data_IF_867891013535
#
_entry.id   IF_867891013535
#
_cell.length_a   1.000
_cell.length_b   1.000
_cell.length_c   1.000
_cell.angle_alpha   90.00
_cell.angle_beta   90.00
_cell.angle_gamma   90.00
#
_symmetry.space_group_name_H-M   'P 1'
#
loop_
_entity.id
_entity.type
_entity.pdbx_description
1 polymer ?
#
# COMPACT_ATOMS: atom_id res chain seq x y z
N UNK A 1 -2.93 -9.74 13.39
CA UNK A 1 -3.22 -8.49 13.12
C UNK A 1 -4.31 -8.35 11.72
N UNK A 2 -5.29 -8.20 12.26
CA UNK A 2 -6.36 -8.50 10.64
C UNK A 2 -6.25 -7.09 10.68
N UNK A 3 -5.66 -6.72 9.49
CA UNK A 3 -5.84 -5.26 8.62
C UNK A 3 -7.19 -5.08 8.04
N UNK A 4 -8.13 -4.29 8.67
CA UNK A 4 -9.16 -3.50 8.30
C UNK A 4 -8.79 -2.42 7.43
N UNK A 5 -9.42 -2.72 6.12
CA UNK A 5 -9.13 -1.83 4.93
C UNK A 5 -10.56 -1.23 4.71
N UNK A 6 -11.26 -0.31 5.26
CA UNK A 6 -12.91 -0.20 4.55
C UNK A 6 -12.56 0.62 2.89
N UNK A 7 -12.01 -0.10 2.17
CA UNK A 7 -11.84 0.70 0.88
C UNK A 7 -12.19 1.86 0.31
N UNK A 8 -14.02 2.13 0.90
CA UNK A 8 -14.48 2.93 0.25
C UNK A 8 -14.17 4.68 1.31
N UNK A 9 -13.26 4.61 2.08
CA UNK A 9 -12.12 5.58 2.99
C UNK A 9 -11.28 6.08 1.98
N UNK A 10 -11.03 5.70 1.37
CA UNK A 10 -9.92 5.81 0.38
C UNK A 10 -9.95 6.44 -0.73
N UNK A 11 -9.12 7.26 -1.07
CA UNK A 11 -9.01 8.15 -2.50
C UNK A 11 -7.82 7.40 -3.24
N UNK A 12 -7.87 6.91 -4.53
CA UNK A 12 -6.68 6.58 -5.63
C UNK A 12 -6.13 7.34 -6.81
N UNK A 13 -4.94 8.08 -6.40
CA UNK A 13 -4.43 8.49 -7.73
C UNK A 13 -3.48 8.15 -8.10
N UNK A 14 -3.28 7.71 -9.97
CA UNK A 14 -2.73 6.67 -10.51
C UNK A 14 -1.33 7.85 -11.44
N UNK A 15 -0.32 8.44 -10.96
CA UNK A 15 0.61 9.15 -11.95
C UNK A 15 0.77 8.25 -13.54
N UNK A 16 0.33 8.88 -14.83
CA UNK A 16 0.27 8.04 -15.81
C UNK A 16 1.85 7.87 -16.49
N UNK A 17 2.31 8.38 -16.13
CA UNK A 17 3.99 8.64 -16.53
C UNK A 17 4.51 7.29 -16.13
N UNK A 18 4.36 7.25 -14.72
CA UNK A 18 5.40 6.25 -13.82
C UNK A 18 4.77 5.20 -13.41
N UNK A 19 3.60 5.44 -13.62
CA UNK A 19 2.57 4.42 -13.16
C UNK A 19 2.35 4.33 -11.41
N UNK A 20 3.10 5.07 -10.74
CA UNK A 20 2.94 5.16 -9.23
C UNK A 20 1.65 5.54 -8.93
N UNK A 21 1.20 5.00 -8.23
CA UNK A 21 -0.47 4.54 -7.04
C UNK A 21 -0.47 5.35 -5.86
N UNK A 22 -0.88 5.66 -5.36
CA UNK A 22 -1.03 6.92 -4.02
C UNK A 22 -2.78 6.25 -4.01
N UNK A 23 -2.78 5.52 -2.73
CA UNK A 23 -4.19 5.70 -2.17
C UNK A 23 -3.95 6.07 -0.90
N UNK A 24 -5.20 7.44 -0.42
CA UNK A 24 -4.67 7.89 0.43
C UNK A 24 -6.42 8.32 1.05
N UNK A 25 -6.62 8.17 2.59
CA UNK A 25 -7.87 8.45 3.53
C UNK A 25 -8.47 9.65 3.38
N UNK A 26 -9.61 9.98 2.77
CA UNK A 26 -9.94 11.22 2.24
C UNK A 26 -10.41 12.29 2.73
N UNK A 27 -10.21 12.23 4.18
CA UNK A 27 -10.67 12.96 5.43
C UNK A 27 -9.82 13.17 6.51
N UNK A 28 -8.24 12.11 6.18
CA UNK A 28 -7.50 12.24 7.10
C UNK A 28 -6.73 13.88 7.33
N UNK A 29 -7.12 14.80 8.66
CA UNK A 29 -6.06 15.06 9.12
C UNK A 29 -5.07 14.74 10.07
N UNK A 30 -3.90 15.54 10.16
CA UNK A 30 -3.00 15.19 11.18
C UNK A 30 -1.71 14.87 10.36
N UNK A 31 -0.71 14.58 11.36
CA UNK A 31 0.60 13.78 11.02
C UNK A 31 0.52 12.12 11.71
N UNK A 32 0.90 11.26 10.33
CA UNK A 32 1.04 10.19 10.56
C UNK A 32 2.11 9.64 11.82
N UNK A 33 2.07 8.74 12.64
CA UNK A 33 2.43 8.06 13.42
C UNK A 33 4.04 7.39 13.51
N UNK A 34 3.52 6.79 12.68
CA UNK A 34 4.52 5.37 11.93
C UNK A 34 4.58 5.36 10.04
N UNK A 35 5.36 4.92 9.83
CA UNK A 35 5.93 4.99 8.24
C UNK A 35 6.77 3.76 8.21
N UNK A 36 5.90 2.91 7.27
CA UNK A 36 6.84 1.44 7.40
C UNK A 36 7.12 1.52 5.51
N UNK A 37 8.03 1.00 5.32
CA UNK A 37 8.53 1.36 3.95
C UNK A 37 9.11 -0.35 3.42
N UNK A 38 8.97 -0.11 2.15
CA UNK A 38 9.59 -1.58 1.54
C UNK A 38 10.28 -1.18 0.37
N UNK A 39 10.65 -1.79 -0.50
CA UNK A 39 11.01 -1.94 -2.07
C UNK A 39 10.23 -1.16 -2.92
N UNK A 40 9.93 -0.30 -3.52
CA UNK A 40 8.69 0.51 -4.29
C UNK A 40 7.93 0.48 -3.70
N UNK A 41 7.56 0.98 -2.15
CA UNK A 41 6.51 1.16 -1.89
C UNK A 41 6.54 1.92 -0.39
N UNK A 42 5.56 2.43 0.38
CA UNK A 42 5.56 3.55 1.64
C UNK A 42 4.11 2.93 2.11
N UNK A 43 4.06 2.54 3.57
CA UNK A 43 3.07 2.55 4.40
C UNK A 43 2.70 3.69 5.36
N UNK A 44 1.82 4.56 5.19
CA UNK A 44 1.44 5.74 6.49
C UNK A 44 0.73 5.19 7.39
N UNK A 45 0.65 5.12 8.89
CA UNK A 45 -0.64 5.50 9.97
C UNK A 45 -0.42 5.96 11.05
N UNK A 46 -1.85 5.87 11.31
CA UNK A 46 -2.09 6.42 12.59
C UNK A 46 -2.88 6.17 13.03
N UNK A 47 -3.01 5.91 14.81
CA UNK A 47 -3.52 5.21 15.71
C UNK A 47 -3.92 3.86 15.07
N UNK A 48 -2.69 3.02 14.36
CA UNK A 48 -3.01 1.47 14.08
C UNK A 48 -3.74 1.54 12.30
N UNK A 49 -4.63 2.69 12.03
CA UNK A 49 -5.38 2.46 10.86
C UNK A 49 -4.02 3.02 9.97
N UNK A 50 -4.33 2.42 8.55
CA UNK A 50 -3.26 3.07 7.17
C UNK A 50 -3.81 3.91 7.04
N UNK A 51 -3.88 5.39 6.64
CA UNK A 51 -3.86 6.52 6.33
C UNK A 51 -3.44 6.75 4.96
N UNK A 52 -2.31 5.83 4.32
CA UNK A 52 -2.00 6.30 3.11
C UNK A 52 -1.05 5.06 2.50
N UNK A 53 -1.06 4.78 1.17
CA UNK A 53 -0.28 3.74 0.29
C UNK A 53 0.30 4.28 -0.37
N UNK A 54 1.67 4.76 -0.65
CA UNK A 54 2.20 4.99 -1.50
C UNK A 54 3.23 4.01 -2.33
N UNK A 55 2.71 4.05 -4.15
CA UNK A 55 3.66 2.76 -4.34
C UNK A 55 4.05 3.12 -5.92
N UNK A 56 5.92 3.45 -5.63
CA UNK A 56 6.59 3.97 -6.61
C UNK A 56 7.02 3.51 -7.82
N UNK A 57 7.47 2.37 -7.59
CA UNK A 57 7.82 1.54 -8.32
C UNK A 57 6.87 0.04 -8.21
N UNK A 58 5.62 0.38 -8.70
CA UNK A 58 4.76 -0.71 -8.98
C UNK A 58 5.06 -2.15 -9.46
N UNK A 59 6.15 -2.21 -10.52
CA UNK A 59 6.41 -3.28 -11.49
C UNK A 59 7.48 -4.32 -10.32
N UNK A 60 7.98 -3.77 -9.36
CA UNK A 60 8.95 -4.78 -8.62
C UNK A 60 8.03 -5.04 -7.38
N UNK A 61 6.99 -4.14 -6.63
CA UNK A 61 5.80 -4.85 -5.72
C UNK A 61 5.17 -5.91 -6.47
N UNK A 62 4.76 -5.91 -7.29
CA UNK A 62 3.70 -6.85 -8.36
C UNK A 62 5.00 -8.06 -8.69
N UNK A 63 6.23 -7.54 -9.41
CA UNK A 63 6.81 -9.33 -8.99
C UNK A 63 7.49 -9.63 -7.73
N UNK A 64 7.24 -9.38 -6.40
CA UNK A 64 6.95 -9.56 -5.20
C UNK A 64 5.85 -10.18 -4.82
N UNK A 65 4.57 -9.93 -4.78
CA UNK A 65 3.30 -10.60 -4.95
C UNK A 65 3.34 -11.66 -5.54
N UNK A 66 3.67 -11.71 -7.24
CA UNK A 66 3.55 -12.92 -8.12
C UNK A 66 4.32 -14.34 -7.55
N UNK A 67 5.67 -13.86 -6.96
CA UNK A 67 6.46 -14.74 -6.36
C UNK A 67 5.74 -15.49 -5.21
N UNK A 68 5.89 -14.24 -4.15
CA UNK A 68 4.99 -14.73 -3.01
C UNK A 68 3.56 -15.73 -3.11
N UNK A 69 2.74 -15.33 -4.27
CA UNK A 69 1.73 -16.46 -4.67
C UNK A 69 2.22 -17.66 -5.17
N UNK A 70 2.95 -17.80 -6.32
CA UNK A 70 3.69 -19.00 -6.51
C UNK A 70 4.03 -20.13 -5.74
N UNK A 71 5.06 -19.53 -4.29
CA UNK A 71 5.41 -20.45 -3.43
C UNK A 71 4.60 -20.71 -2.44
N UNK A 72 3.31 -19.81 -2.06
CA UNK A 72 2.27 -20.29 -1.22
C UNK A 72 1.61 -21.74 -1.80
N UNK A 73 1.11 -21.60 -3.35
CA UNK A 73 0.73 -22.60 -4.17
C UNK A 73 1.27 -24.05 -4.01
N UNK A 74 2.52 -24.16 -4.27
CA UNK A 74 3.97 -25.12 -4.22
C UNK A 74 3.95 -25.81 -2.98
N UNK A 75 3.07 -24.98 -1.52
CA UNK A 75 3.70 -25.36 -0.45
C UNK A 75 2.18 -26.24 0.14
N UNK A 76 1.26 -26.12 -0.74
CA UNK A 76 -0.15 -26.49 -0.19
C UNK A 76 -0.31 -27.86 -1.07
#
# INVERSE_FOLDING_TARGET
MDLKIELEQYQKKIDEETGSILFFMKDFKGIPDKVINGDGWTIEMKDESIVMIDIYKPKILIEHILNSYQESTINN
#
